data_IF_428415457637
#
_entry.id   IF_428415457637
#
_cell.length_a   1.000
_cell.length_b   1.000
_cell.length_c   1.000
_cell.angle_alpha   90.00
_cell.angle_beta   90.00
_cell.angle_gamma   90.00
#
_symmetry.space_group_name_H-M   'P 1'
#
loop_
_entity.id
_entity.type
_entity.pdbx_description
1 polymer ?
#
# COMPACT_ATOMS: atom_id res chain seq x y z
N UNK A 1 -2.16 -4.47 85.08
CA UNK A 1 -1.60 -3.10 85.24
C UNK A 1 -0.99 -2.59 83.61
N UNK A 2 -1.05 -1.13 83.37
CA UNK A 2 -1.10 -1.06 81.63
C UNK A 2 0.24 -1.05 81.14
N UNK A 3 0.05 -1.41 79.57
CA UNK A 3 0.72 0.16 79.25
C UNK A 3 0.04 -0.27 77.15
N UNK A 4 -1.00 0.39 76.58
CA UNK A 4 -1.05 1.29 75.82
C UNK A 4 -0.79 1.54 74.52
N UNK A 5 -1.60 1.59 73.75
CA UNK A 5 -0.98 1.46 72.43
C UNK A 5 -0.50 2.70 72.08
N UNK A 6 -0.49 3.08 71.09
CA UNK A 6 -0.50 2.86 69.16
C UNK A 6 0.03 3.19 68.18
N UNK A 7 0.12 2.48 67.20
CA UNK A 7 1.07 2.69 65.50
C UNK A 7 0.27 2.16 64.51
N UNK A 8 0.35 3.55 63.35
CA UNK A 8 -0.50 3.58 62.36
C UNK A 8 -1.39 2.82 61.52
N UNK A 9 -2.63 3.57 61.29
CA UNK A 9 -3.51 3.40 60.42
C UNK A 9 -2.95 4.19 59.09
N UNK A 10 -2.40 3.42 58.13
CA UNK A 10 -2.04 4.03 56.95
C UNK A 10 -2.22 3.58 55.55
N UNK A 11 -3.62 4.48 55.08
CA UNK A 11 -3.84 4.51 53.64
C UNK A 11 -3.51 2.84 52.87
N UNK A 12 -4.69 2.27 52.33
CA UNK A 12 -4.94 1.82 51.25
C UNK A 12 -5.14 2.80 49.83
N UNK A 13 -4.73 3.01 49.11
CA UNK A 13 -4.37 3.41 48.05
C UNK A 13 -4.75 2.46 47.01
N UNK A 14 -5.59 2.05 46.48
CA UNK A 14 -5.99 1.44 45.50
C UNK A 14 -5.68 2.03 44.01
N UNK A 15 -5.05 2.12 43.25
CA UNK A 15 -4.66 2.94 42.11
C UNK A 15 -5.09 1.99 40.93
N UNK A 16 -6.50 1.56 40.57
CA UNK A 16 -7.03 1.02 39.34
C UNK A 16 -6.87 1.18 38.07
N UNK A 17 -5.31 0.78 37.77
CA UNK A 17 -5.42 1.35 36.58
C UNK A 17 -5.77 0.61 35.63
N UNK A 18 -7.55 1.50 35.09
CA UNK A 18 -8.19 1.02 33.99
C UNK A 18 -7.60 1.25 32.51
N UNK A 19 -6.88 0.01 32.08
CA UNK A 19 -6.51 0.14 30.75
C UNK A 19 -7.64 0.46 30.05
N UNK A 20 -7.97 1.54 29.38
CA UNK A 20 -8.77 1.33 28.07
C UNK A 20 -7.89 0.78 26.86
N UNK A 21 -8.11 -0.39 26.53
CA UNK A 21 -7.73 -1.24 25.97
C UNK A 21 -8.97 -0.76 24.31
N UNK A 22 -8.61 0.51 23.98
CA UNK A 22 -9.16 1.04 22.32
C UNK A 22 -9.13 0.04 21.34
N UNK A 23 -9.50 -0.58 20.51
CA UNK A 23 -9.88 -1.23 20.05
C UNK A 23 -8.95 -0.43 18.70
N UNK A 24 -7.69 -0.60 18.09
CA UNK A 24 -7.43 0.13 17.15
C UNK A 24 -8.26 -0.98 16.23
N UNK A 25 -9.14 -0.43 15.50
CA UNK A 25 -10.19 -0.67 14.56
C UNK A 25 -9.25 0.09 13.37
N UNK A 26 -8.54 -1.31 12.61
CA UNK A 26 -8.02 -0.90 11.51
C UNK A 26 -9.02 -0.61 10.21
N UNK A 27 -8.86 0.50 9.38
CA UNK A 27 -9.53 1.16 8.64
C UNK A 27 -9.53 -0.40 7.93
N UNK A 28 -10.84 -1.00 7.66
CA UNK A 28 -11.85 -1.82 6.40
C UNK A 28 -11.53 -0.78 5.43
N UNK A 29 -10.65 -1.34 3.68
CA UNK A 29 -10.73 -0.63 2.89
C UNK A 29 -12.15 -0.73 2.32
N UNK A 30 -12.79 0.38 2.58
CA UNK A 30 -13.70 0.89 1.79
C UNK A 30 -13.97 0.40 0.07
N UNK A 31 -15.11 -0.83 -0.08
CA UNK A 31 -15.13 -1.52 -0.90
C UNK A 31 -15.43 -0.67 -2.32
N UNK A 32 -16.44 0.71 -1.94
CA UNK A 32 -17.07 1.27 -2.91
C UNK A 32 -16.01 1.66 -3.62
N UNK A 33 -14.79 1.96 -2.81
CA UNK A 33 -14.23 2.87 -3.58
C UNK A 33 -13.20 2.68 -4.35
N UNK A 34 -13.12 0.96 -4.49
CA UNK A 34 -12.51 0.04 -5.25
C UNK A 34 -13.45 0.10 -6.38
N UNK A 35 -14.39 -0.15 -6.63
CA UNK A 35 -15.59 -0.39 -7.48
C UNK A 35 -15.45 1.37 -8.20
N UNK A 36 -15.54 2.10 -7.71
CA UNK A 36 -15.47 3.45 -7.84
C UNK A 36 -14.36 4.08 -9.36
N UNK A 37 -13.23 3.44 -8.51
CA UNK A 37 -11.78 3.90 -9.22
C UNK A 37 -11.71 2.54 -10.48
N UNK A 38 -12.42 1.33 -10.55
CA UNK A 38 -12.17 0.52 -11.58
C UNK A 38 -13.21 0.94 -12.95
N UNK A 39 -14.71 1.70 -11.84
CA UNK A 39 -15.16 2.39 -13.03
C UNK A 39 -14.65 3.35 -13.96
N UNK A 40 -14.27 3.91 -13.41
CA UNK A 40 -13.58 5.30 -13.76
C UNK A 40 -12.16 4.96 -14.63
N UNK A 41 -11.11 4.13 -14.38
CA UNK A 41 -10.24 3.33 -15.17
C UNK A 41 -10.67 2.55 -16.53
N UNK A 42 -11.85 2.08 -16.09
CA UNK A 42 -12.05 0.60 -17.25
C UNK A 42 -13.30 1.44 -17.93
N UNK A 43 -13.82 2.51 -17.81
CA UNK A 43 -15.02 3.18 -18.25
C UNK A 43 -16.18 1.86 -18.30
N UNK A 44 -16.59 1.26 -17.23
CA UNK A 44 -17.51 0.22 -17.17
C UNK A 44 -18.47 0.67 -17.57
N UNK A 45 -20.03 -0.03 -17.90
CA UNK A 45 -21.25 0.15 -18.31
C UNK A 45 -22.20 0.08 -16.52
N UNK A 46 -22.71 0.84 -16.47
CA UNK A 46 -23.82 0.58 -15.19
C UNK A 46 -24.25 -0.77 -15.23
N UNK A 47 -24.83 -1.60 -16.10
CA UNK A 47 -24.88 -3.17 -16.37
C UNK A 47 -23.53 -3.57 -15.55
N UNK A 48 -22.13 -3.43 -16.38
CA UNK A 48 -21.53 -4.29 -15.76
C UNK A 48 -20.91 -3.64 -14.25
N UNK A 49 -21.39 -2.81 -13.90
CA UNK A 49 -20.87 -1.74 -12.62
C UNK A 49 -21.87 -2.68 -11.90
N UNK A 50 -23.00 -3.03 -11.64
CA UNK A 50 -23.89 -3.16 -10.78
C UNK A 50 -23.59 -4.83 -10.77
N UNK A 51 -23.17 -5.52 -11.98
CA UNK A 51 -22.71 -7.29 -12.04
C UNK A 51 -21.82 -7.29 -10.66
N UNK A 52 -20.67 -6.47 -11.10
CA UNK A 52 -19.28 -6.50 -10.08
C UNK A 52 -19.55 -6.14 -9.02
N UNK A 53 -20.46 -5.10 -8.79
CA UNK A 53 -21.14 -5.36 -7.05
C UNK A 53 -21.93 -5.91 -6.64
N UNK A 54 -22.73 -6.90 -7.39
CA UNK A 54 -23.37 -7.96 -6.87
C UNK A 54 -21.93 -8.79 -6.59
N UNK A 55 -21.08 -9.25 -7.22
CA UNK A 55 -19.78 -10.36 -6.80
C UNK A 55 -19.09 -9.74 -5.68
N UNK A 56 -18.85 -8.34 -5.87
CA UNK A 56 -17.83 -8.32 -4.74
C UNK A 56 -18.48 -8.69 -3.51
N UNK A 57 -19.97 -8.32 -3.33
CA UNK A 57 -20.72 -8.25 -1.97
C UNK A 57 -21.11 -9.75 -2.12
N UNK A 58 -21.00 -11.06 -2.71
CA UNK A 58 -21.12 -11.84 -2.30
C UNK A 58 -19.80 -12.93 -2.23
N UNK A 59 -18.52 -12.51 -2.75
CA UNK A 59 -17.32 -13.30 -2.12
C UNK A 59 -16.98 -12.11 -1.11
N UNK A 60 -17.29 -11.11 -0.51
CA UNK A 60 -17.23 -10.33 0.98
C UNK A 60 -18.38 -11.34 1.87
N UNK A 61 -19.28 -11.88 2.14
CA UNK A 61 -19.56 -13.01 2.59
C UNK A 61 -18.97 -13.89 2.88
N UNK A 62 -18.30 -14.61 1.89
CA UNK A 62 -17.62 -15.99 2.06
C UNK A 62 -16.10 -14.98 2.96
N UNK A 63 -15.95 -14.24 2.60
CA UNK A 63 -14.37 -13.15 3.15
C UNK A 63 -14.88 -13.67 4.66
N UNK A 64 -15.96 -12.93 4.95
CA UNK A 64 -16.17 -12.56 6.38
C UNK A 64 -16.40 -13.80 6.73
N UNK A 65 -17.17 -15.23 6.29
CA UNK A 65 -17.29 -16.37 6.77
C UNK A 65 -15.77 -17.27 7.32
N UNK A 66 -15.04 -16.85 6.46
CA UNK A 66 -13.40 -17.15 6.23
C UNK A 66 -12.90 -16.63 7.75
N UNK A 67 -13.03 -15.67 8.26
CA UNK A 67 -12.27 -14.93 8.63
C UNK A 67 -10.92 -14.29 8.45
N UNK A 68 -10.15 -14.24 9.54
CA UNK A 68 -8.44 -13.62 9.69
C UNK A 68 -7.87 -14.40 10.15
N UNK A 69 -7.63 -16.07 10.23
CA UNK A 69 -7.31 -16.37 10.53
C UNK A 69 -6.18 -17.05 9.98
N UNK A 70 -5.00 -17.42 10.54
CA UNK A 70 -4.16 -17.90 9.88
C UNK A 70 -4.27 -19.35 8.96
N UNK A 71 -5.08 -20.22 9.52
CA UNK A 71 -5.49 -21.47 8.77
C UNK A 71 -6.60 -21.27 7.84
N UNK A 72 -7.33 -20.12 7.48
CA UNK A 72 -7.90 -19.80 6.45
C UNK A 72 -7.57 -19.11 5.63
N UNK A 73 -6.33 -18.09 5.51
CA UNK A 73 -5.68 -17.74 4.56
C UNK A 73 -5.27 -17.85 3.04
N UNK A 74 -5.02 -19.73 3.04
CA UNK A 74 -5.41 -19.85 1.72
C UNK A 74 -6.54 -20.06 1.28
N UNK A 75 -7.62 -20.48 1.57
CA UNK A 75 -9.29 -20.11 1.27
C UNK A 75 -9.47 -18.76 1.12
N UNK A 76 -8.59 -18.02 1.62
CA UNK A 76 -9.47 -16.47 1.71
C UNK A 76 -8.28 -16.13 0.19
N UNK A 77 -7.18 -16.73 -0.06
CA UNK A 77 -6.75 -15.88 -0.96
C UNK A 77 -7.44 -16.76 -2.36
N UNK A 78 -7.50 -17.94 -2.74
CA UNK A 78 -8.71 -18.75 -3.52
C UNK A 78 -9.29 -17.96 -3.57
N UNK A 79 -10.43 -17.32 -2.83
CA UNK A 79 -11.64 -16.93 -2.65
C UNK A 79 -11.34 -15.08 -3.60
N UNK A 80 -10.47 -14.44 -3.36
CA UNK A 80 -9.94 -13.29 -3.75
C UNK A 80 -9.25 -14.03 -5.05
N UNK A 81 -9.03 -15.03 -5.56
CA UNK A 81 -8.53 -15.28 -6.77
C UNK A 81 -9.74 -15.27 -7.86
N UNK A 82 -10.77 -16.59 -7.08
CA UNK A 82 -11.99 -16.26 -8.13
C UNK A 82 -13.08 -15.18 -8.02
N UNK A 83 -13.04 -14.28 -7.21
CA UNK A 83 -13.30 -12.91 -7.56
C UNK A 83 -12.79 -12.16 -8.79
N UNK A 84 -11.60 -12.15 -9.12
CA UNK A 84 -10.72 -11.53 -9.68
C UNK A 84 -11.01 -12.21 -11.59
N UNK A 85 -11.17 -13.49 -11.27
CA UNK A 85 -11.28 -14.05 -12.64
C UNK A 85 -12.96 -13.52 -12.77
N UNK A 86 -14.03 -14.15 -11.99
CA UNK A 86 -15.62 -14.06 -12.46
C UNK A 86 -15.75 -12.84 -12.65
N UNK A 87 -14.55 -10.77 -12.02
CA UNK A 87 -14.93 -9.57 -12.63
C UNK A 87 -14.23 -10.00 -13.70
N UNK A 88 -13.36 -10.64 -14.53
CA UNK A 88 -12.73 -10.35 -15.82
C UNK A 88 -13.69 -10.57 -16.72
N UNK A 89 -14.72 -11.61 -16.21
CA UNK A 89 -16.17 -12.32 -17.48
C UNK A 89 -16.71 -11.53 -17.70
N UNK A 90 -16.85 -10.39 -16.82
CA UNK A 90 -17.86 -9.23 -17.42
C UNK A 90 -17.49 -8.31 -17.94
N UNK A 91 -15.54 -8.15 -18.17
CA UNK A 91 -15.06 -7.24 -18.89
C UNK A 91 -14.90 -7.28 -20.29
N UNK A 92 -15.31 -6.62 -21.07
CA UNK A 92 -15.34 -6.58 -22.55
C UNK A 92 -13.30 -7.40 -23.10
N UNK A 93 -12.83 -7.68 -23.86
CA UNK A 93 -11.49 -7.84 -24.25
C UNK A 93 -10.52 -6.57 -23.92
N UNK A 94 -10.87 -5.41 -24.75
CA UNK A 94 -10.08 -4.49 -24.64
C UNK A 94 -10.17 -3.99 -22.71
N UNK A 95 -11.05 -4.08 -22.61
CA UNK A 95 -11.18 -3.56 -20.46
C UNK A 95 -10.08 -4.89 -20.41
N UNK A 96 -10.49 -5.81 -20.48
CA UNK A 96 -9.13 -6.89 -20.03
C UNK A 96 -7.70 -6.86 -20.49
N UNK A 97 -7.71 -6.09 -21.55
CA UNK A 97 -6.08 -5.85 -21.89
C UNK A 97 -5.62 -4.70 -20.65
N UNK A 98 -6.46 -3.63 -20.86
CA UNK A 98 -6.15 -2.38 -19.82
C UNK A 98 -5.88 -2.77 -18.24
N UNK A 99 -6.75 -3.62 -18.11
CA UNK A 99 -7.15 -4.06 -16.57
C UNK A 99 -5.67 -4.82 -16.02
N UNK A 100 -5.10 -5.56 -17.26
CA UNK A 100 -4.22 -6.69 -17.31
C UNK A 100 -3.21 -5.27 -16.96
N UNK A 101 -2.45 -4.81 -18.32
CA UNK A 101 -1.43 -3.72 -18.14
C UNK A 101 -1.33 -2.69 -16.85
N UNK A 102 -2.57 -2.71 -16.17
CA UNK A 102 -2.56 -2.06 -15.10
C UNK A 102 -2.08 -2.85 -13.81
N UNK A 103 -2.46 -3.62 -14.19
CA UNK A 103 -2.19 -4.86 -13.09
C UNK A 103 -0.18 -5.24 -12.69
N UNK A 104 0.10 -5.24 -14.18
CA UNK A 104 1.87 -5.42 -14.35
C UNK A 104 2.28 -3.88 -13.59
N UNK A 105 1.43 -2.76 -14.40
CA UNK A 105 2.45 -1.47 -13.60
C UNK A 105 2.07 -1.45 -12.08
N UNK A 106 1.43 -2.32 -11.75
CA UNK A 106 1.27 -1.86 -10.14
C UNK A 106 2.34 -2.97 -9.14
N UNK A 107 2.39 -4.07 -10.18
CA UNK A 107 2.86 -4.92 -9.80
C UNK A 107 4.86 -4.43 -10.06
N UNK A 108 5.00 -4.27 -10.91
CA UNK A 108 6.29 -3.46 -11.18
C UNK A 108 7.14 -2.52 -9.66
N UNK A 109 5.59 -1.28 -9.93
CA UNK A 109 5.58 -0.60 -8.77
C UNK A 109 6.10 -1.18 -7.25
N UNK A 110 5.43 -2.56 -7.16
CA UNK A 110 5.33 -2.61 -5.78
C UNK A 110 6.72 -3.84 -5.37
N UNK A 111 7.02 -3.83 -7.04
CA UNK A 111 8.58 -4.69 -6.77
C UNK A 111 9.25 -3.61 -6.90
N UNK A 112 9.61 -2.36 -6.91
CA UNK A 112 10.19 -1.46 -6.65
C UNK A 112 10.21 -0.94 -5.31
N UNK A 113 9.25 -0.57 -5.44
CA UNK A 113 8.98 -0.23 -3.40
C UNK A 113 9.09 -1.20 -2.44
N UNK A 114 8.81 -2.10 -2.90
CA UNK A 114 9.19 -3.95 -1.81
C UNK A 114 10.72 -3.99 -1.96
N UNK A 115 11.06 -4.10 -2.88
CA UNK A 115 12.92 -4.24 -2.41
C UNK A 115 13.62 -3.48 -1.59
N UNK A 116 13.06 -1.74 -1.30
CA UNK A 116 13.74 -1.26 -0.44
C UNK A 116 13.10 -1.43 0.84
N UNK A 117 12.10 -1.40 1.40
CA UNK A 117 11.02 -1.66 2.35
C UNK A 117 11.89 -3.04 2.97
N UNK A 118 11.61 -3.70 2.25
CA UNK A 118 12.03 -5.37 2.41
C UNK A 118 13.57 -5.54 3.11
N UNK A 119 13.90 -4.97 2.14
CA UNK A 119 15.69 -4.96 2.57
C UNK A 119 15.84 -4.33 3.34
N UNK A 120 15.12 -2.87 4.18
CA UNK A 120 15.29 -2.25 5.22
C UNK A 120 14.25 -2.92 6.57
N UNK A 121 13.45 -3.74 6.25
CA UNK A 121 12.66 -4.89 7.17
C UNK A 121 13.42 -6.21 7.63
N UNK A 122 14.58 -6.70 6.67
CA UNK A 122 15.18 -7.70 6.71
C UNK A 122 16.80 -7.51 7.32
N UNK A 123 16.87 -5.81 7.11
CA UNK A 123 18.22 -5.69 8.56
C UNK A 123 17.64 -5.04 9.69
N UNK A 124 16.15 -5.31 10.17
CA UNK A 124 15.85 -4.45 11.32
C UNK A 124 16.12 -5.59 12.37
N UNK A 125 15.88 -6.89 11.49
CA UNK A 125 15.88 -8.10 12.31
C UNK A 125 17.09 -8.81 12.83
N UNK A 126 18.22 -7.97 12.54
CA UNK A 126 19.81 -8.04 12.75
C UNK A 126 19.83 -6.69 13.83
N UNK A 127 20.77 -7.47 14.63
CA UNK A 127 21.01 -6.59 15.92
C UNK A 127 22.10 -6.06 15.28
N UNK A 128 22.15 -5.23 14.32
CA UNK A 128 23.03 -3.69 14.00
C UNK A 128 22.96 -3.13 15.16
N UNK A 129 24.70 -2.94 15.21
CA UNK A 129 25.28 -1.79 15.85
C UNK A 129 24.51 -0.17 15.33
N UNK A 130 24.89 0.64 16.01
CA UNK A 130 24.57 2.61 15.63
C UNK A 130 24.85 2.49 14.45
N UNK A 131 26.70 2.36 14.85
CA UNK A 131 27.60 2.29 13.22
C UNK A 131 27.13 1.87 12.29
N UNK A 132 26.70 0.66 11.71
CA UNK A 132 26.28 -0.53 11.21
C UNK A 132 25.24 0.29 10.44
N UNK A 133 24.47 0.87 10.91
CA UNK A 133 23.25 1.52 10.84
C UNK A 133 23.37 2.71 10.19
N UNK A 134 24.26 3.24 10.34
CA UNK A 134 24.64 4.86 9.97
C UNK A 134 25.11 4.36 8.11
N UNK A 135 26.46 3.26 8.44
CA UNK A 135 26.98 3.20 7.21
C UNK A 135 25.80 2.44 6.25
N UNK A 136 24.92 1.86 6.45
CA UNK A 136 23.66 1.41 5.21
C UNK A 136 23.09 2.59 5.33
N UNK A 137 22.97 3.46 6.20
CA UNK A 137 21.94 4.51 5.56
C UNK A 137 22.93 5.36 4.71
N UNK A 138 24.16 5.64 4.92
CA UNK A 138 24.83 6.52 3.91
C UNK A 138 25.33 5.84 2.70
N UNK A 139 25.33 4.56 2.86
CA UNK A 139 25.57 3.58 1.42
C UNK A 139 24.07 3.98 0.51
N UNK A 140 23.22 3.38 1.11
CA UNK A 140 21.91 4.06 0.39
C UNK A 140 21.52 5.26 0.06
N UNK A 141 22.02 6.49 1.08
CA UNK A 141 21.97 8.02 0.64
C UNK A 141 23.00 8.14 -0.56
N UNK A 142 23.87 7.27 -0.63
CA UNK A 142 25.15 7.42 -1.84
C UNK A 142 24.71 7.16 -2.97
N UNK A 143 24.23 5.53 -3.09
CA UNK A 143 23.12 5.67 -3.96
C UNK A 143 22.04 5.83 -5.23
N UNK A 144 21.71 6.53 -4.08
CA UNK A 144 20.77 7.73 -4.79
C UNK A 144 21.25 8.78 -5.24
N UNK A 145 21.85 9.58 -4.82
CA UNK A 145 22.92 10.29 -5.32
C UNK A 145 23.53 10.29 -6.69
N UNK A 146 23.97 8.98 -6.71
CA UNK A 146 24.61 8.19 -7.65
C UNK A 146 23.57 7.59 -9.27
N UNK A 147 22.39 7.14 -8.47
CA UNK A 147 21.31 7.34 -9.69
C UNK A 147 20.55 8.33 -9.94
N UNK A 148 20.65 9.34 -9.55
CA UNK A 148 20.13 10.88 -9.41
C UNK A 148 20.71 11.24 -10.79
N UNK A 149 22.27 11.34 -10.56
CA UNK A 149 23.22 12.00 -10.98
C UNK A 149 23.76 11.28 -12.45
N UNK A 150 23.19 9.98 -12.73
CA UNK A 150 23.46 9.34 -14.05
C UNK A 150 21.87 9.13 -14.80
N UNK A 151 20.86 9.75 -13.73
CA UNK A 151 19.77 9.81 -14.36
C UNK A 151 19.51 11.45 -15.36
N UNK A 152 20.13 12.48 -14.64
CA UNK A 152 19.96 13.53 -14.88
C UNK A 152 21.43 13.48 -16.34
N UNK A 153 22.23 12.94 -16.28
CA UNK A 153 23.29 12.77 -17.52
C UNK A 153 23.05 12.46 -18.47
N UNK A 154 21.99 11.16 -18.41
CA UNK A 154 21.63 10.33 -19.34
C UNK A 154 19.99 11.46 -19.75
N UNK A 155 19.73 12.02 -19.20
CA UNK A 155 18.36 13.16 -19.73
C UNK A 155 19.41 14.39 -20.50
N UNK A 156 20.29 15.08 -19.84
CA UNK A 156 21.05 16.02 -21.09
C UNK A 156 21.19 15.03 -21.79
N UNK A 157 21.93 13.89 -22.26
CA UNK A 157 22.20 13.09 -23.51
C UNK A 157 21.13 12.97 -24.35
N UNK A 158 19.88 12.65 -24.11
CA UNK A 158 18.68 12.54 -24.51
C UNK A 158 18.25 13.82 -25.37
N UNK A 159 18.53 15.29 -24.58
CA UNK A 159 18.18 16.67 -24.38
C UNK A 159 18.92 16.84 -26.05
N UNK A 160 20.31 16.44 -26.17
CA UNK A 160 21.23 16.94 -26.83
C UNK A 160 20.61 15.95 -28.24
N UNK A 161 20.03 15.30 -28.62
CA UNK A 161 19.34 14.56 -29.12
C UNK A 161 19.12 14.88 -30.00
N UNK A 162 17.81 15.12 -29.31
CA UNK A 162 16.42 16.32 -29.65
C UNK A 162 16.67 17.33 -30.44
N UNK A 163 15.73 17.54 -31.13
CA UNK A 163 15.50 19.01 -31.91
C UNK A 163 14.64 19.79 -30.34
N UNK A 164 14.86 20.93 -30.56
CA UNK A 164 14.29 21.77 -29.32
C UNK A 164 12.39 21.69 -29.55
N UNK A 165 12.05 21.54 -30.59
CA UNK A 165 10.30 21.33 -30.30
C UNK A 165 10.05 19.51 -29.86
N UNK A 166 11.26 19.58 -30.32
CA UNK A 166 10.82 17.40 -29.74
C UNK A 166 10.66 17.79 -28.23
N UNK A 167 12.13 18.56 -27.62
CA UNK A 167 12.29 18.10 -26.57
C UNK A 167 11.22 19.22 -25.54
N UNK A 168 10.16 20.40 -26.08
CA UNK A 168 9.50 20.87 -25.55
C UNK A 168 8.27 19.76 -25.63
N UNK A 169 7.45 19.27 -26.37
CA UNK A 169 6.72 18.38 -26.41
C UNK A 169 7.16 17.41 -25.52
N UNK A 170 8.51 17.02 -25.31
CA UNK A 170 8.39 15.87 -24.03
C UNK A 170 8.36 16.09 -22.74
N UNK A 171 8.94 17.83 -22.77
CA UNK A 171 8.67 18.22 -21.06
C UNK A 171 7.38 18.33 -20.84
N UNK A 172 6.22 18.56 -21.74
CA UNK A 172 4.98 19.07 -21.61
C UNK A 172 4.01 17.76 -21.58
N UNK A 173 4.33 16.57 -21.90
CA UNK A 173 4.25 14.96 -22.02
C UNK A 173 4.46 14.77 -20.12
N UNK A 174 5.60 15.08 -19.36
CA UNK A 174 6.23 14.64 -18.64
C UNK A 174 5.36 15.19 -17.49
N UNK A 175 5.15 16.69 -17.89
CA UNK A 175 4.69 17.97 -16.82
C UNK A 175 2.66 16.88 -16.51
N UNK A 176 2.12 16.61 -17.78
CA UNK A 176 0.96 16.52 -18.00
C UNK A 176 0.88 14.84 -17.04
N UNK A 177 1.66 14.20 -17.18
CA UNK A 177 1.55 12.47 -16.71
C UNK A 177 2.18 12.73 -14.67
N UNK A 178 3.04 13.98 -14.16
CA UNK A 178 3.49 14.38 -13.05
C UNK A 178 1.74 15.22 -12.46
N UNK A 179 1.31 15.95 -13.02
CA UNK A 179 0.05 16.58 -12.73
C UNK A 179 -1.27 15.43 -12.73
N UNK A 180 -1.34 14.37 -13.27
CA UNK A 180 -1.88 13.49 -13.24
C UNK A 180 -2.08 12.80 -11.95
N UNK A 181 -0.83 12.32 -11.25
CA UNK A 181 -0.40 11.66 -10.33
C UNK A 181 -0.55 12.48 -9.18
N UNK A 182 -0.58 13.68 -9.42
CA UNK A 182 -1.25 14.62 -8.31
C UNK A 182 -2.42 14.47 -7.37
N UNK A 183 -3.45 14.47 -9.04
CA UNK A 183 -5.05 14.31 -8.79
C UNK A 183 -4.85 12.85 -8.43
N UNK A 184 -4.25 11.92 -8.83
CA UNK A 184 -5.22 10.66 -8.83
C UNK A 184 -4.15 10.02 -6.72
N UNK A 185 -3.44 10.73 -6.51
CA UNK A 185 -3.10 10.28 -5.42
C UNK A 185 -3.25 11.02 -3.89
N UNK A 186 -4.51 12.17 -3.83
CA UNK A 186 -4.95 12.67 -2.78
C UNK A 186 -5.97 12.58 -2.50
#
# INVERSE_FOLDING_TARGET
MNTVFPILRTAIIGLAIATLSVPMAFAQADPSRHLERMSQELQLSDQQRADIEALIEAHRSRMDELGLDPETRREGRAERHALMQEIREVLTPEQQAQWAAGREERQRHRQERGGRRGFLRAMEGLDLSADQRQAIEALIEAQRGQEHAQRQAFMDEVRAILTPEQWDAFQARRESHRANRGRNGG
#
